data_IF_949071276723
#
_entry.id   IF_949071276723
#
_cell.length_a   1.000
_cell.length_b   1.000
_cell.length_c   1.000
_cell.angle_alpha   90.00
_cell.angle_beta   90.00
_cell.angle_gamma   90.00
#
_symmetry.space_group_name_H-M   'P 1'
#
loop_
_entity.id
_entity.type
_entity.pdbx_description
1 polymer ?
#
# COMPACT_ATOMS: atom_id res chain seq x y z
N UNK A 1 -0.05 -26.17 -16.56
CA UNK A 1 -1.37 -25.80 -15.71
C UNK A 1 -0.60 -24.97 -14.79
N UNK A 2 -0.95 -23.62 -14.80
CA UNK A 2 -0.84 -22.37 -14.15
C UNK A 2 -1.69 -22.21 -13.09
N UNK A 3 -1.34 -22.67 -11.86
CA UNK A 3 -2.45 -22.09 -10.90
C UNK A 3 -2.12 -20.80 -10.60
N UNK A 4 -2.54 -19.97 -11.20
CA UNK A 4 -2.19 -18.43 -10.93
C UNK A 4 -3.91 -18.43 -9.69
N UNK A 5 -3.27 -18.31 -8.46
CA UNK A 5 -3.76 -17.96 -7.23
C UNK A 5 -4.56 -16.73 -7.28
N UNK A 6 -5.85 -16.59 -7.41
CA UNK A 6 -6.64 -15.64 -7.38
C UNK A 6 -6.51 -15.17 -6.08
N UNK A 7 -5.29 -14.26 -5.32
CA UNK A 7 -5.34 -13.71 -4.31
C UNK A 7 -6.67 -12.78 -4.44
N UNK A 8 -7.66 -13.54 -3.04
CA UNK A 8 -9.13 -12.74 -3.45
C UNK A 8 -8.99 -11.61 -3.50
N UNK A 9 -9.83 -10.77 -3.88
CA UNK A 9 -9.81 -9.18 -4.10
C UNK A 9 -9.87 -8.58 -2.97
N UNK A 10 -10.23 -9.07 -1.90
CA UNK A 10 -10.65 -8.39 -0.50
C UNK A 10 -9.17 -8.65 -0.02
N UNK A 11 -8.15 -9.77 -0.27
CA UNK A 11 -7.10 -9.68 0.92
C UNK A 11 -6.34 -9.15 0.45
N UNK A 12 -6.07 -8.79 -0.65
CA UNK A 12 -4.61 -7.62 -0.90
C UNK A 12 -4.72 -6.30 -0.56
N UNK A 13 -5.81 -5.83 -0.58
CA UNK A 13 -6.24 -4.07 -0.09
C UNK A 13 -6.00 -4.42 1.03
N UNK A 14 -6.44 -5.61 2.50
CA UNK A 14 -6.56 -5.97 3.57
C UNK A 14 -5.22 -5.73 4.14
N UNK A 15 -4.25 -6.74 3.50
CA UNK A 15 -2.91 -6.52 3.73
C UNK A 15 -2.41 -5.19 3.78
N UNK A 16 -2.10 -4.61 2.61
CA UNK A 16 -1.75 -3.30 2.81
C UNK A 16 -1.74 -2.60 3.37
N UNK A 17 -3.42 -2.23 3.64
CA UNK A 17 -3.97 -1.33 5.13
C UNK A 17 -2.99 -1.99 6.63
N UNK A 18 -3.55 -3.41 6.32
CA UNK A 18 -2.53 -3.83 7.85
C UNK A 18 -1.00 -3.54 7.70
N UNK A 19 -0.03 -3.62 6.83
CA UNK A 19 1.07 -3.19 6.52
C UNK A 19 1.44 -1.84 6.86
N UNK A 20 0.84 -0.74 6.21
CA UNK A 20 0.76 0.43 6.71
C UNK A 20 0.04 0.83 8.11
N UNK A 21 -0.82 0.30 8.77
CA UNK A 21 -0.73 0.65 10.21
C UNK A 21 -0.71 0.21 11.43
N UNK A 22 0.45 -0.88 10.59
CA UNK A 22 0.87 -2.01 11.60
C UNK A 22 2.82 -1.08 11.62
N UNK A 23 3.35 -0.69 10.45
CA UNK A 23 4.73 0.06 10.42
C UNK A 23 4.86 1.45 10.94
N UNK A 24 3.45 2.55 10.30
CA UNK A 24 3.23 3.47 10.86
C UNK A 24 3.00 3.95 12.87
N UNK A 25 2.27 3.27 12.91
CA UNK A 25 1.53 2.92 14.46
C UNK A 25 3.08 2.79 14.77
N UNK A 26 3.61 1.69 14.75
CA UNK A 26 5.14 1.33 15.41
C UNK A 26 6.10 2.03 15.06
N UNK A 27 6.32 3.02 13.97
CA UNK A 27 6.93 3.92 14.39
C UNK A 27 6.69 5.65 14.73
N UNK A 28 4.99 5.65 15.67
CA UNK A 28 4.47 6.95 15.90
C UNK A 28 4.55 7.66 14.71
N UNK A 29 4.32 7.62 13.25
CA UNK A 29 3.93 8.60 12.08
C UNK A 29 2.59 7.86 11.60
N UNK A 30 1.38 7.79 12.30
CA UNK A 30 0.00 7.59 11.78
C UNK A 30 -0.29 8.88 10.90
N UNK A 31 0.08 9.99 11.57
CA UNK A 31 -0.68 11.28 11.07
C UNK A 31 0.22 11.82 9.94
N UNK A 32 1.16 11.49 9.65
CA UNK A 32 2.11 11.58 8.78
C UNK A 32 1.26 10.70 7.14
N UNK A 33 1.23 9.53 7.81
CA UNK A 33 0.52 8.62 6.91
C UNK A 33 -0.97 8.89 5.96
N UNK A 34 -1.75 9.72 6.89
CA UNK A 34 -2.61 10.38 6.94
C UNK A 34 -3.00 11.41 6.29
N UNK A 35 -1.88 12.47 6.17
CA UNK A 35 -1.45 13.43 5.30
C UNK A 35 -1.12 12.90 4.07
N UNK A 36 -0.44 12.21 3.92
CA UNK A 36 0.02 11.70 2.48
C UNK A 36 -0.92 10.94 1.75
N UNK A 37 -1.49 10.32 2.14
CA UNK A 37 -2.83 9.41 1.83
C UNK A 37 -3.85 10.30 1.21
N UNK A 38 -3.98 11.57 2.13
CA UNK A 38 -4.97 12.81 1.39
C UNK A 38 -4.19 13.48 0.06
N UNK A 39 -3.14 13.51 0.52
CA UNK A 39 -2.21 14.55 -0.61
C UNK A 39 -2.33 13.40 -1.70
N UNK A 40 -2.08 12.45 -2.02
CA UNK A 40 -2.13 11.62 -2.97
C UNK A 40 -3.40 11.30 -3.70
N UNK A 41 -4.26 11.30 -2.50
CA UNK A 41 -5.78 11.17 -3.58
C UNK A 41 -6.32 12.41 -4.07
N UNK A 42 -5.85 13.53 -3.72
CA UNK A 42 -6.13 15.04 -4.74
C UNK A 42 -5.04 14.66 -5.68
N UNK A 43 -4.81 14.27 -5.61
CA UNK A 43 -3.96 14.01 -6.90
C UNK A 43 -4.42 13.18 -8.42
N UNK A 44 -5.16 14.04 -9.37
CA UNK A 44 -6.46 13.79 -10.17
C UNK A 44 -5.41 13.25 -11.05
N UNK A 45 -3.70 13.10 -11.43
CA UNK A 45 -3.18 12.28 -12.32
C UNK A 45 -3.45 10.75 -11.71
N UNK A 46 -3.90 10.25 -11.00
CA UNK A 46 -3.42 9.42 -10.21
C UNK A 46 -5.33 8.13 -9.72
N UNK A 47 -5.67 8.05 -10.99
CA UNK A 47 -7.84 8.03 -10.68
C UNK A 47 -7.32 6.32 -10.05
N UNK A 48 -6.41 5.40 -9.95
CA UNK A 48 -6.11 4.29 -9.32
C UNK A 48 -5.83 4.19 -7.66
N UNK A 49 -5.30 5.14 -7.61
CA UNK A 49 -4.80 5.63 -6.09
C UNK A 49 -6.01 6.58 -5.42
N UNK A 50 -7.18 6.80 -5.60
CA UNK A 50 -8.47 7.27 -5.27
C UNK A 50 -9.27 5.76 -4.92
N UNK A 51 -9.38 4.95 -5.66
CA UNK A 51 -9.85 4.07 -5.10
C UNK A 51 -9.07 3.22 -4.50
N UNK A 52 -7.50 3.37 -3.66
CA UNK A 52 -6.87 2.84 -3.28
C UNK A 52 -7.32 3.00 -1.45
N UNK A 53 -6.80 4.71 -1.32
CA UNK A 53 -7.66 6.05 -0.34
C UNK A 53 -8.53 5.47 0.23
N UNK A 54 -9.79 5.23 -1.03
CA UNK A 54 -11.13 4.95 -0.17
C UNK A 54 -11.55 3.82 0.45
N UNK A 55 -10.42 2.83 0.10
CA UNK A 55 -10.25 1.33 0.48
C UNK A 55 -9.27 1.25 2.16
N UNK A 56 -7.96 2.10 2.32
CA UNK A 56 -7.62 2.18 3.44
C UNK A 56 -7.98 3.11 4.31
N UNK A 57 -8.90 4.34 3.74
CA UNK A 57 -9.94 4.84 5.00
C UNK A 57 -10.83 4.57 4.90
N UNK A 58 -11.62 2.95 4.31
CA UNK A 58 -12.75 2.32 4.83
C UNK A 58 -12.25 1.56 6.37
N UNK A 59 -12.46 2.48 7.33
CA UNK A 59 -12.40 1.11 8.80
C UNK A 59 -12.65 0.07 8.41
N UNK A 60 -12.49 -1.39 9.57
CA UNK A 60 -12.95 -2.58 9.28
C UNK A 60 -14.21 -2.69 9.46
N UNK A 61 -14.98 -2.18 9.74
CA UNK A 61 -16.43 -2.15 9.90
C UNK A 61 -17.24 -1.93 8.88
N UNK A 62 -16.48 -0.88 7.61
CA UNK A 62 -17.31 -0.73 6.60
C UNK A 62 -18.25 -1.79 5.94
N UNK A 63 -19.35 -1.75 5.53
CA UNK A 63 -20.28 -2.92 5.11
C UNK A 63 -19.61 -2.93 3.80
N UNK A 64 -19.35 -4.75 3.85
CA UNK A 64 -18.88 -5.42 2.57
C UNK A 64 -19.30 -5.32 1.12
N UNK A 65 -20.28 -4.67 1.10
CA UNK A 65 -21.68 -4.00 -0.38
C UNK A 65 -20.96 -3.26 -1.23
N UNK A 66 -19.66 -2.68 -1.27
CA UNK A 66 -19.11 -1.78 -2.12
C UNK A 66 -17.76 -1.47 -3.13
N UNK A 67 -17.57 -3.11 -2.70
CA UNK A 67 -16.11 -3.68 -3.10
C UNK A 67 -15.94 -3.96 -4.14
N UNK A 68 -16.70 -3.28 -5.22
CA UNK A 68 -16.52 -3.60 -6.68
C UNK A 68 -15.49 -2.76 -7.82
N UNK A 69 -15.23 -1.36 -7.34
CA UNK A 69 -13.63 -0.67 -7.82
C UNK A 69 -12.54 -1.22 -7.72
N UNK A 70 -12.32 -1.93 -6.95
CA UNK A 70 -10.93 -2.38 -6.66
C UNK A 70 -10.96 -3.59 -7.36
N UNK A 71 -11.88 -4.41 -7.63
CA UNK A 71 -11.95 -5.64 -8.24
C UNK A 71 -11.03 -5.95 -9.20
N UNK A 72 -10.14 -5.47 -10.08
CA UNK A 72 -9.73 -5.43 -11.17
C UNK A 72 -8.21 -4.69 -10.85
N UNK A 73 -8.17 -4.48 -9.97
CA UNK A 73 -6.06 -3.60 -9.88
C UNK A 73 -5.67 -4.71 -9.62
N UNK A 74 -4.76 -4.94 -10.60
CA UNK A 74 -3.17 -5.69 -10.63
C UNK A 74 -2.53 -5.66 -9.54
N UNK A 75 -2.16 -6.73 -8.57
CA UNK A 75 -1.17 -7.26 -7.74
C UNK A 75 0.04 -6.07 -7.55
N UNK A 76 0.68 -5.89 -9.29
CA UNK A 76 1.67 -4.96 -9.18
C UNK A 76 1.41 -3.28 -9.18
N UNK A 77 0.06 -2.80 -9.57
CA UNK A 77 -0.13 -1.95 -9.15
C UNK A 77 -0.30 -1.72 -7.53
N UNK A 78 -1.02 -2.72 -7.21
CA UNK A 78 -0.86 -2.32 -5.45
C UNK A 78 0.67 -2.47 -5.26
N UNK A 79 1.56 -2.94 -5.48
CA UNK A 79 3.00 -2.76 -4.85
C UNK A 79 3.56 -1.35 -5.48
N UNK A 80 3.00 -1.03 -6.30
CA UNK A 80 3.79 0.52 -6.79
C UNK A 80 3.24 1.66 -5.89
N UNK A 81 1.58 1.48 -5.87
CA UNK A 81 1.41 2.43 -4.84
C UNK A 81 1.54 1.84 -3.26
N UNK A 82 2.20 1.12 -2.49
CA UNK A 82 2.68 0.58 -1.95
C UNK A 82 3.68 1.37 -2.00
N UNK A 83 4.91 1.24 -2.53
CA UNK A 83 5.97 2.09 -2.70
C UNK A 83 5.87 3.62 -2.47
N UNK A 84 5.10 3.90 -3.62
CA UNK A 84 4.81 5.35 -3.70
C UNK A 84 4.25 6.17 -2.25
N UNK A 85 3.72 5.05 -1.09
CA UNK A 85 3.51 5.82 0.03
C UNK A 85 4.38 5.87 1.11
N UNK A 86 5.31 4.52 0.79
CA UNK A 86 6.55 4.64 1.43
C UNK A 86 7.47 6.19 1.31
N UNK A 87 7.94 6.21 0.03
CA UNK A 87 8.66 6.82 -0.40
C UNK A 87 7.97 8.46 -0.27
N UNK A 88 6.48 8.93 -0.60
CA UNK A 88 6.48 10.22 0.06
C UNK A 88 6.02 10.07 1.57
N UNK A 89 6.15 9.27 2.02
CA UNK A 89 6.49 9.47 3.79
C UNK A 89 7.86 8.95 4.03
N UNK A 90 8.73 9.15 3.17
CA UNK A 90 10.45 9.37 3.65
C UNK A 90 10.68 8.25 3.95
N UNK A 91 9.90 7.05 3.89
CA UNK A 91 10.26 5.52 4.35
C UNK A 91 10.96 4.62 3.33
N UNK A 92 11.11 5.08 2.10
CA UNK A 92 11.36 4.37 1.12
C UNK A 92 12.64 3.12 1.41
N UNK A 93 13.68 3.27 1.87
CA UNK A 93 14.73 2.72 2.16
C UNK A 93 14.20 1.73 3.11
N UNK A 94 13.11 1.53 4.04
CA UNK A 94 12.47 0.38 4.79
C UNK A 94 11.85 -0.66 3.46
N UNK A 95 10.86 -0.33 3.13
CA UNK A 95 10.22 -0.43 1.44
C UNK A 95 11.43 -1.34 0.76
N UNK A 96 12.53 -0.56 0.34
CA UNK A 96 13.51 -1.22 -0.66
C UNK A 96 14.48 -2.90 0.12
N UNK A 97 14.50 -2.63 1.63
CA UNK A 97 14.91 -3.39 2.40
C UNK A 97 13.96 -4.69 2.40
N UNK A 98 12.85 -4.90 2.71
CA UNK A 98 11.90 -5.72 2.92
C UNK A 98 11.33 -6.34 1.30
N UNK A 99 11.77 -5.64 0.51
CA UNK A 99 11.41 -5.91 -1.06
C UNK A 99 12.64 -6.49 -1.74
N UNK A 100 13.97 -6.49 -0.42
CA UNK A 100 15.34 -7.25 -1.06
C UNK A 100 15.64 -6.62 -2.34
N UNK A 101 15.83 -5.56 -2.35
CA UNK A 101 15.79 -4.23 -3.37
C UNK A 101 17.02 -3.22 -3.28
N UNK A 102 17.39 -3.56 -1.93
CA UNK A 102 18.70 -2.84 -1.50
C UNK A 102 20.18 -4.01 -1.88
N UNK A 103 21.05 -3.04 -2.96
CA UNK A 103 22.37 -4.25 -3.14
C UNK A 103 22.80 -4.41 -1.56
N UNK A 104 23.16 -5.27 -1.28
CA UNK A 104 23.81 -5.35 0.17
C UNK A 104 25.38 -4.73 -0.34
N UNK A 105 25.53 -3.54 0.46
CA UNK A 105 27.05 -3.06 0.31
C UNK A 105 27.77 -4.22 0.50
N UNK A 106 28.69 -5.00 -0.12
CA UNK A 106 30.00 -6.10 0.15
C UNK A 106 30.69 -5.51 1.22
N UNK A 107 30.21 -5.21 3.05
CA UNK A 107 31.43 -4.55 3.34
C UNK A 107 32.66 -5.20 3.81
N UNK A 108 33.63 -5.55 2.45
CA UNK A 108 35.21 -5.75 2.66
C UNK A 108 35.48 -5.77 3.85
N UNK A 109 35.51 -6.03 5.20
CA UNK A 109 36.37 -5.95 6.13
C UNK A 109 37.55 -6.38 5.66
#
# INVERSE_FOLDING_TARGET
>A
MKIRSKANKIIIPNIMRNILEYYFAFVHRTDALQDELTKLARDDSNSDFKAFYRYINRGSHSDAVNITDMGDIDPDKYLKQLRTIFSATGDEMHYLKMMDELEEENVTA
#
